data_IF_734631812140
#
_entry.id   IF_734631812140
#
_cell.length_a   1.000
_cell.length_b   1.000
_cell.length_c   1.000
_cell.angle_alpha   90.00
_cell.angle_beta   90.00
_cell.angle_gamma   90.00
#
_symmetry.space_group_name_H-M   'P 1'
#
loop_
_entity.id
_entity.type
_entity.pdbx_description
1 polymer ?
#
# COMPACT_ATOMS: atom_id res chain seq x y z
N UNK A 1 44.99 27.53 43.31
CA UNK A 1 44.52 27.65 42.32
C UNK A 1 44.13 26.02 41.64
N UNK A 2 43.60 24.99 42.12
CA UNK A 2 43.49 23.97 41.67
C UNK A 2 42.37 23.41 42.40
N UNK A 3 41.39 22.96 42.06
CA UNK A 3 40.15 22.78 42.53
C UNK A 3 38.62 22.84 42.10
N UNK A 4 38.65 23.05 40.66
CA UNK A 4 37.96 23.38 39.79
C UNK A 4 37.56 22.32 38.13
N UNK A 5 38.62 21.31 38.30
CA UNK A 5 38.20 20.68 36.67
C UNK A 5 38.04 18.87 37.35
N UNK A 6 37.17 18.58 38.51
CA UNK A 6 36.75 17.21 38.45
C UNK A 6 35.20 17.23 38.78
N UNK A 7 34.63 17.86 38.06
CA UNK A 7 32.82 17.84 38.30
C UNK A 7 32.13 17.58 36.59
N UNK A 8 33.72 17.04 35.66
CA UNK A 8 32.80 16.75 34.32
C UNK A 8 32.86 15.14 34.01
N UNK A 9 33.28 14.55 34.93
CA UNK A 9 33.36 13.09 34.55
C UNK A 9 32.12 12.30 35.46
N UNK A 10 31.13 11.50 34.39
CA UNK A 10 29.66 10.71 34.81
C UNK A 10 28.21 11.78 34.65
N UNK A 11 28.12 12.41 33.23
CA UNK A 11 26.91 11.31 32.57
C UNK A 11 27.20 10.61 31.82
N UNK A 12 26.63 9.49 32.47
CA UNK A 12 26.28 8.10 32.12
C UNK A 12 26.15 8.89 30.64
N UNK A 13 25.91 8.20 29.78
CA UNK A 13 24.40 8.23 28.64
C UNK A 13 24.44 6.47 29.09
N UNK A 14 23.56 6.60 30.04
CA UNK A 14 22.30 5.69 30.37
C UNK A 14 21.50 5.65 28.86
N UNK A 15 21.96 4.71 28.29
CA UNK A 15 21.06 4.44 27.06
C UNK A 15 19.57 4.18 27.72
N UNK A 16 18.43 4.98 27.53
CA UNK A 16 17.17 5.10 28.28
C UNK A 16 16.94 3.42 27.57
N UNK A 17 17.47 2.78 28.40
CA UNK A 17 16.38 1.44 28.01
C UNK A 17 14.82 1.65 27.89
N UNK A 18 14.74 1.79 27.01
CA UNK A 18 13.00 2.10 26.49
C UNK A 18 12.09 1.39 27.30
N UNK A 19 11.43 1.94 28.05
CA UNK A 19 10.79 1.12 29.08
C UNK A 19 9.64 1.49 27.77
N UNK A 20 9.49 0.25 27.23
CA UNK A 20 8.31 -0.47 26.51
C UNK A 20 7.14 0.12 26.84
N UNK A 21 6.37 1.07 26.10
CA UNK A 21 5.09 1.80 26.39
C UNK A 21 4.26 0.83 26.40
N UNK A 22 3.44 1.25 27.27
CA UNK A 22 2.53 0.14 27.84
C UNK A 22 2.11 -0.75 26.73
N UNK A 23 1.67 -2.25 27.25
CA UNK A 23 1.14 -3.28 25.84
C UNK A 23 -0.15 -2.88 25.80
N UNK A 24 -0.21 -2.95 23.93
CA UNK A 24 -1.58 -2.06 23.14
C UNK A 24 -2.85 -3.14 24.27
N UNK A 25 -3.66 -2.19 24.99
CA UNK A 25 -4.37 -2.49 25.47
C UNK A 25 -5.02 -4.08 25.57
N UNK A 26 -4.83 -4.95 26.02
CA UNK A 26 -5.49 -6.18 25.97
C UNK A 26 -7.09 -6.44 25.25
N UNK A 27 -7.40 -6.77 24.42
CA UNK A 27 -8.63 -6.76 24.17
C UNK A 27 -9.99 -7.27 25.17
N UNK A 28 -10.79 -6.28 25.58
CA UNK A 28 -11.46 -7.01 26.79
C UNK A 28 -12.75 -8.62 25.62
N UNK A 29 -12.61 -8.80 24.39
CA UNK A 29 -13.04 -9.91 23.90
C UNK A 29 -11.76 -10.15 23.01
N UNK A 30 -11.65 -11.55 22.70
CA UNK A 30 -11.35 -12.28 21.43
C UNK A 30 -12.20 -11.50 20.23
N UNK A 31 -11.49 -11.79 19.17
CA UNK A 31 -12.24 -11.50 18.26
C UNK A 31 -12.77 -12.90 17.50
N UNK A 32 -14.16 -12.99 17.19
CA UNK A 32 -14.67 -14.29 16.87
C UNK A 32 -14.12 -14.83 15.61
N UNK A 33 -14.11 -16.42 15.12
CA UNK A 33 -12.57 -16.98 14.67
C UNK A 33 -13.78 -16.79 13.55
N UNK A 34 -14.67 -16.72 12.87
CA UNK A 34 -15.61 -15.94 11.87
C UNK A 34 -14.62 -14.80 11.25
N UNK A 35 -14.69 -13.58 11.89
CA UNK A 35 -13.78 -12.21 11.49
C UNK A 35 -12.17 -12.74 11.34
N UNK A 36 -11.57 -13.44 12.67
CA UNK A 36 -10.16 -13.59 12.30
C UNK A 36 -10.12 -14.78 10.90
N UNK A 37 -10.81 -15.41 10.42
CA UNK A 37 -10.47 -16.45 8.97
C UNK A 37 -11.04 -15.78 7.98
N UNK A 38 -11.86 -14.72 8.40
CA UNK A 38 -12.27 -14.15 7.03
C UNK A 38 -11.18 -14.11 5.85
N UNK A 39 -11.56 -14.34 4.29
CA UNK A 39 -10.14 -13.79 3.23
C UNK A 39 -10.26 -12.01 3.46
N UNK A 40 -8.85 -12.02 3.37
CA UNK A 40 -8.43 -10.47 3.06
C UNK A 40 -9.09 -9.71 1.72
N UNK A 41 -9.60 -8.99 1.27
CA UNK A 41 -9.97 -8.53 0.18
C UNK A 41 -9.23 -7.37 -0.39
N UNK A 42 -8.62 -7.06 -2.04
CA UNK A 42 -7.61 -6.05 -2.02
C UNK A 42 -8.58 -5.75 -3.37
N UNK A 43 -8.51 -4.70 -3.54
CA UNK A 43 -9.19 -3.29 -4.65
C UNK A 43 -7.94 -2.99 -5.06
N UNK A 44 -7.59 -3.09 -6.55
CA UNK A 44 -6.68 -2.05 -7.15
C UNK A 44 -7.20 -0.83 -8.04
N UNK A 45 -7.23 0.13 -8.06
CA UNK A 45 -7.73 1.62 -9.08
C UNK A 45 -6.50 1.45 -10.07
N UNK A 46 -6.67 0.96 -11.44
CA UNK A 46 -5.97 1.38 -12.24
C UNK A 46 -6.47 2.92 -12.90
N UNK A 47 -5.51 3.43 -14.41
CA UNK A 47 -6.56 4.62 -14.91
C UNK A 47 -7.09 3.87 -15.86
N UNK A 48 -7.06 2.70 -16.35
CA UNK A 48 -7.87 1.69 -17.45
C UNK A 48 -8.57 0.77 -16.59
N UNK A 49 -8.56 0.05 -15.62
CA UNK A 49 -9.22 -0.83 -14.86
C UNK A 49 -9.51 -0.83 -13.36
N UNK A 50 -10.48 -1.34 -12.78
CA UNK A 50 -10.42 -2.17 -11.26
C UNK A 50 -10.07 -3.78 -11.33
N UNK A 51 -9.24 -3.81 -10.34
CA UNK A 51 -8.99 -5.40 -10.08
C UNK A 51 -9.57 -5.92 -8.56
N UNK A 52 -9.74 -6.65 -8.13
CA UNK A 52 -10.30 -7.59 -7.12
C UNK A 52 -9.28 -8.83 -6.67
N UNK A 53 -8.48 -8.73 -5.93
CA UNK A 53 -8.03 -10.46 -5.62
C UNK A 53 -8.72 -10.47 -3.93
N UNK A 54 -8.66 -11.69 -3.83
CA UNK A 54 -8.99 -12.53 -2.32
C UNK A 54 -7.72 -13.64 -1.73
N UNK A 55 -7.55 -13.23 -0.46
CA UNK A 55 -6.41 -13.86 0.17
C UNK A 55 -7.20 -14.50 1.30
N UNK A 56 -7.01 -15.98 0.81
CA UNK A 56 -7.82 -17.01 2.11
C UNK A 56 -7.12 -17.02 2.98
N UNK A 57 -7.69 -17.73 3.82
CA UNK A 57 -7.11 -18.05 5.21
C UNK A 57 -6.26 -19.00 5.15
N UNK A 58 -6.67 -19.85 4.49
CA UNK A 58 -5.62 -21.05 3.70
C UNK A 58 -3.73 -20.50 3.38
N UNK A 59 -3.85 -19.60 2.59
CA UNK A 59 -3.05 -18.79 2.07
C UNK A 59 -2.62 -18.30 0.83
N UNK A 60 -4.13 -19.06 -0.20
CA UNK A 60 -4.27 -19.04 -1.28
C UNK A 60 -4.38 -17.77 -1.66
N UNK A 61 -4.07 -17.02 -2.68
CA UNK A 61 -4.58 -16.05 -3.47
C UNK A 61 -5.65 -16.01 -4.71
N UNK A 62 -6.31 -15.43 -4.95
CA UNK A 62 -7.27 -15.66 -6.16
C UNK A 62 -7.45 -14.44 -6.58
N UNK A 63 -7.29 -14.33 -7.96
CA UNK A 63 -7.73 -12.77 -8.61
C UNK A 63 -9.30 -13.17 -8.81
N UNK A 64 -10.04 -12.43 -9.04
CA UNK A 64 -11.49 -12.66 -8.54
C UNK A 64 -12.35 -11.86 -10.14
N UNK A 65 -11.49 -10.48 -10.58
CA UNK A 65 -12.33 -9.76 -11.34
C UNK A 65 -11.48 -8.80 -11.72
N UNK A 66 -11.29 -8.61 -13.02
CA UNK A 66 -10.78 -7.15 -13.49
C UNK A 66 -12.07 -6.42 -14.84
N UNK A 67 -12.38 -5.53 -13.93
CA UNK A 67 -12.98 -4.63 -14.75
C UNK A 67 -12.64 -3.26 -15.81
N UNK A 68 -12.93 -3.44 -16.82
CA UNK A 68 -11.95 -2.39 -17.56
C UNK A 68 -12.98 -0.92 -17.46
N UNK A 69 -12.29 0.31 -17.31
CA UNK A 69 -12.59 1.20 -17.32
C UNK A 69 -14.25 1.64 -17.47
N UNK A 70 -14.99 1.95 -17.49
CA UNK A 70 -16.08 3.42 -18.05
C UNK A 70 -15.43 4.23 -18.52
N UNK A 71 -16.36 4.64 -19.83
CA UNK A 71 -15.63 6.00 -20.78
C UNK A 71 -15.68 6.92 -19.53
N UNK A 72 -16.39 6.95 -19.04
CA UNK A 72 -16.71 8.03 -17.73
C UNK A 72 -15.22 8.28 -16.39
N UNK A 73 -14.92 6.85 -15.88
CA UNK A 73 -14.24 6.84 -15.38
C UNK A 73 -12.62 7.09 -16.39
N UNK A 74 -12.68 6.66 -16.82
CA UNK A 74 -11.41 6.60 -18.17
C UNK A 74 -11.01 8.15 -18.13
N UNK A 75 -12.46 9.09 -18.61
CA UNK A 75 -11.89 10.03 -19.03
C UNK A 75 -11.74 11.02 -17.33
N UNK A 76 -12.33 10.51 -16.16
CA UNK A 76 -11.98 11.43 -15.13
C UNK A 76 -10.42 11.27 -14.85
N UNK A 77 -10.27 9.54 -14.69
CA UNK A 77 -8.85 9.89 -14.19
C UNK A 77 -7.43 10.04 -15.54
N UNK A 78 -8.28 10.52 -16.74
CA UNK A 78 -6.84 11.38 -17.46
C UNK A 78 -6.95 12.41 -17.28
N UNK A 79 -8.44 13.31 -16.83
CA UNK A 79 -8.22 14.97 -16.34
C UNK A 79 -7.48 14.61 -14.86
N UNK A 80 -7.31 13.66 -14.04
CA UNK A 80 -6.93 13.61 -12.71
C UNK A 80 -5.54 13.67 -13.03
N UNK A 81 -5.00 13.04 -13.88
CA UNK A 81 -3.50 13.12 -14.45
C UNK A 81 -2.68 14.07 -14.87
N UNK A 82 -3.47 14.66 -15.50
CA UNK A 82 -3.29 16.44 -15.81
C UNK A 82 -4.07 17.26 -14.75
N UNK A 83 -4.32 17.13 -14.02
CA UNK A 83 -4.77 18.00 -13.09
C UNK A 83 -3.85 18.66 -12.00
N UNK A 84 -3.15 19.47 -11.35
CA UNK A 84 -2.35 19.67 -10.64
C UNK A 84 -3.15 19.62 -9.02
N UNK A 85 -2.40 19.11 -7.51
CA UNK A 85 -2.72 18.85 -6.63
C UNK A 85 -4.37 19.57 -6.13
N UNK A 86 -5.08 18.86 -5.54
CA UNK A 86 -6.35 19.82 -5.09
C UNK A 86 -5.70 20.53 -4.01
N UNK A 87 -6.68 21.97 -4.15
CA UNK A 87 -6.22 22.57 -3.00
C UNK A 87 -7.09 21.82 -1.87
N UNK A 88 -6.57 22.58 -0.76
CA UNK A 88 -7.24 22.07 0.65
C UNK A 88 -8.75 22.53 0.52
N UNK A 89 -9.72 21.49 1.27
CA UNK A 89 -11.41 21.59 0.87
C UNK A 89 -11.73 22.86 2.05
N UNK A 90 -12.50 23.77 1.45
CA UNK A 90 -12.85 24.87 1.61
C UNK A 90 -14.32 24.63 3.23
N UNK A 91 -14.02 25.12 4.46
CA UNK A 91 -15.94 24.78 5.31
C UNK A 91 -16.62 24.51 4.38
N UNK A 92 -17.19 25.66 3.24
CA UNK A 92 -18.06 25.26 1.91
C UNK A 92 -18.82 23.99 1.55
N UNK A 93 -17.17 23.58 0.76
CA UNK A 93 -17.29 22.36 0.49
C UNK A 93 -17.57 20.82 1.08
N UNK A 94 -16.72 21.13 2.32
CA UNK A 94 -17.16 20.30 3.41
C UNK A 94 -18.41 19.69 3.24
N UNK A 95 -19.27 21.13 3.66
CA UNK A 95 -20.73 21.23 4.03
C UNK A 95 -21.44 20.95 3.12
N UNK A 96 -20.73 21.11 1.73
CA UNK A 96 -22.14 20.67 0.37
C UNK A 96 -21.69 19.19 0.58
N UNK A 97 -20.25 18.37 0.99
CA UNK A 97 -20.20 17.19 0.83
C UNK A 97 -20.58 16.82 1.75
N UNK A 98 -20.68 17.13 2.58
CA UNK A 98 -21.89 16.31 4.60
C UNK A 98 -23.23 15.91 3.92
N UNK A 99 -24.00 17.14 3.31
CA UNK A 99 -25.55 17.55 3.27
C UNK A 99 -25.59 16.29 1.40
N UNK A 100 -24.57 16.15 0.94
CA UNK A 100 -24.62 15.38 -0.34
C UNK A 100 -25.08 13.74 0.31
N UNK A 101 -24.44 13.55 1.23
CA UNK A 101 -24.09 12.22 1.79
C UNK A 101 -24.88 12.12 2.23
N UNK A 102 -25.45 13.04 3.60
CA UNK A 102 -27.28 13.28 4.57
C UNK A 102 -28.10 12.22 3.21
N UNK A 103 -28.44 12.77 2.30
CA UNK A 103 -29.30 12.71 0.89
C UNK A 103 -29.11 11.49 0.20
N UNK A 104 -28.08 10.67 0.43
CA UNK A 104 -27.33 9.43 0.06
C UNK A 104 -27.06 9.88 -1.60
N UNK A 105 -26.49 11.16 -2.07
CA UNK A 105 -26.04 11.22 -3.13
C UNK A 105 -24.70 11.30 -3.31
N UNK A 106 -23.45 11.13 -3.88
CA UNK A 106 -22.00 11.13 -4.24
C UNK A 106 -21.88 12.61 -3.54
N UNK A 107 -20.70 13.06 -2.73
CA UNK A 107 -19.99 14.09 -2.06
C UNK A 107 -20.05 15.16 -3.74
N UNK A 108 -19.46 14.50 -4.64
CA UNK A 108 -18.99 14.88 -5.69
C UNK A 108 -19.47 13.97 -7.08
N UNK A 109 -19.25 14.97 -8.02
CA UNK A 109 -19.67 13.85 -9.43
C UNK A 109 -18.69 13.22 -9.48
N UNK A 110 -16.87 13.22 -9.36
CA UNK A 110 -15.94 12.82 -9.37
C UNK A 110 -15.85 11.50 -8.70
N UNK A 111 -16.72 11.70 -7.33
CA UNK A 111 -16.70 10.56 -6.31
C UNK A 111 -17.74 9.54 -7.14
N UNK A 112 -18.79 9.87 -7.94
CA UNK A 112 -19.80 9.00 -7.96
C UNK A 112 -19.33 8.26 -8.84
N UNK A 113 -18.58 8.58 -10.00
CA UNK A 113 -17.62 7.53 -10.95
C UNK A 113 -17.01 6.99 -10.10
N UNK A 114 -16.43 7.21 -9.21
CA UNK A 114 -15.40 6.43 -8.82
C UNK A 114 -16.26 5.26 -7.69
N UNK A 115 -17.29 5.75 -7.57
CA UNK A 115 -17.99 4.70 -6.42
C UNK A 115 -18.60 3.79 -7.39
N UNK A 116 -18.93 3.86 -8.94
CA UNK A 116 -19.70 3.15 -9.65
C UNK A 116 -18.67 1.78 -9.77
N UNK A 117 -17.05 2.17 -10.18
CA UNK A 117 -16.29 0.97 -10.06
C UNK A 117 -16.32 0.26 -9.07
N UNK A 118 -16.23 1.14 -7.57
CA UNK A 118 -16.01 0.21 -6.63
C UNK A 118 -17.05 -0.79 -6.13
N UNK A 119 -18.48 -0.29 -6.73
CA UNK A 119 -19.66 -0.85 -6.47
C UNK A 119 -19.88 -2.78 -7.38
N UNK A 120 -19.39 -2.36 -8.65
CA UNK A 120 -19.15 -3.46 -9.48
C UNK A 120 -18.12 -4.22 -8.97
N UNK A 121 -16.61 -3.73 -8.25
CA UNK A 121 -15.73 -4.72 -7.61
C UNK A 121 -16.44 -5.60 -6.91
N UNK A 122 -17.11 -4.58 -6.18
CA UNK A 122 -18.09 -4.93 -4.39
C UNK A 122 -19.05 -6.32 -4.80
N UNK A 123 -19.33 -6.33 -6.02
CA UNK A 123 -20.85 -6.75 -6.17
C UNK A 123 -20.34 -8.64 -6.75
N UNK A 124 -19.32 -8.04 -7.92
CA UNK A 124 -18.65 -9.42 -8.57
C UNK A 124 -17.61 -10.11 -7.59
N UNK A 125 -17.37 -9.55 -6.70
CA UNK A 125 -16.16 -9.98 -5.72
C UNK A 125 -17.36 -10.85 -4.22
N UNK A 126 -18.17 -10.02 -4.25
CA UNK A 126 -19.14 -10.88 -2.93
C UNK A 126 -20.13 -11.80 -3.59
N UNK A 127 -20.44 -12.06 -5.00
CA UNK A 127 -21.02 -13.46 -5.13
C UNK A 127 -19.64 -14.45 -5.42
N UNK A 128 -18.17 -13.87 -5.63
CA UNK A 128 -17.42 -14.72 -5.85
C UNK A 128 -16.88 -15.39 -4.39
N UNK A 129 -16.65 -14.66 -3.43
CA UNK A 129 -16.74 -15.20 -2.05
C UNK A 129 -17.95 -15.66 -1.50
N UNK A 130 -19.08 -15.82 -2.21
CA UNK A 130 -20.87 -16.08 -1.47
C UNK A 130 -20.78 -15.48 0.29
N UNK A 131 -20.09 -13.89 0.46
CA UNK A 131 -20.27 -13.44 1.29
C UNK A 131 -20.48 -12.10 0.85
N UNK A 132 -21.44 -10.98 2.11
CA UNK A 132 -21.27 -9.38 2.22
C UNK A 132 -19.88 -9.32 2.37
N UNK A 133 -19.72 -8.17 1.42
CA UNK A 133 -18.04 -7.63 2.04
C UNK A 133 -18.50 -6.33 2.96
N UNK A 134 -17.09 -6.34 3.90
CA UNK A 134 -17.62 -5.80 5.00
C UNK A 134 -16.70 -4.71 4.57
N UNK A 135 -15.20 -5.06 4.81
CA UNK A 135 -13.61 -4.25 4.81
C UNK A 135 -13.22 -5.06 3.81
N UNK A 136 -12.52 -3.82 3.13
CA UNK A 136 -11.97 -3.95 1.55
C UNK A 136 -10.42 -2.97 2.18
N UNK A 137 -8.86 -3.59 1.55
CA UNK A 137 -7.89 -2.99 1.71
C UNK A 137 -8.13 -2.18 -0.13
N UNK A 138 -7.98 -0.98 -0.20
CA UNK A 138 -8.36 -0.35 -1.88
C UNK A 138 -6.78 0.51 -2.39
N UNK A 139 -6.24 -0.33 -2.87
CA UNK A 139 -4.57 0.63 -3.40
C UNK A 139 -5.55 1.00 -4.91
N UNK A 140 -4.88 2.48 -4.97
CA UNK A 140 -4.64 2.81 -6.11
C UNK A 140 -3.50 3.63 -7.19
N UNK A 141 -3.64 4.13 -8.21
CA UNK A 141 -2.08 4.49 -9.01
C UNK A 141 -1.71 6.20 -8.30
N UNK A 142 -0.67 6.49 -8.74
CA UNK A 142 -0.36 7.90 -7.43
C UNK A 142 -0.69 8.99 -8.67
N UNK A 143 -2.03 9.41 -8.47
CA UNK A 143 -2.70 10.39 -9.04
C UNK A 143 -3.03 12.07 -8.47
N UNK A 144 -1.88 12.88 -9.67
CA UNK A 144 -2.12 13.94 -8.87
C UNK A 144 -2.76 15.06 -8.17
N UNK A 145 -4.11 15.26 -9.23
CA UNK A 145 -5.19 15.52 -9.40
C UNK A 145 -6.56 15.08 -8.05
N UNK A 146 -5.94 14.00 -7.88
CA UNK A 146 -7.33 12.97 -7.16
C UNK A 146 -7.31 13.92 -5.34
N UNK A 147 -8.00 14.33 -4.99
CA UNK A 147 -8.34 14.25 -3.36
C UNK A 147 -8.60 13.38 -2.94
N UNK A 148 -7.83 13.33 -1.87
CA UNK A 148 -7.42 12.27 -0.87
C UNK A 148 -9.32 12.00 -0.10
N UNK A 149 -9.75 13.06 0.19
CA UNK A 149 -10.99 12.22 0.69
C UNK A 149 -12.54 11.97 -0.61
N UNK A 150 -11.57 12.34 -1.93
CA UNK A 150 -12.81 11.10 -3.10
C UNK A 150 -12.51 10.15 -2.75
N UNK A 151 -11.79 9.37 -2.69
CA UNK A 151 -11.63 7.65 -2.15
C UNK A 151 -12.66 7.65 -1.12
N UNK A 152 -12.14 8.53 -0.12
CA UNK A 152 -13.29 7.42 1.12
C UNK A 152 -14.49 8.17 0.61
N UNK A 153 -15.04 9.01 0.29
CA UNK A 153 -16.76 9.16 0.18
C UNK A 153 -17.14 8.47 -0.95
N UNK A 154 -15.93 7.84 -2.11
CA UNK A 154 -16.55 6.86 -3.00
C UNK A 154 -16.90 5.36 -2.23
N UNK A 155 -15.82 5.16 -1.89
CA UNK A 155 -16.04 4.03 -0.36
C UNK A 155 -17.25 4.16 0.37
N UNK A 156 -17.34 4.85 1.20
CA UNK A 156 -18.99 5.36 1.90
C UNK A 156 -20.66 5.03 0.91
N UNK A 157 -20.02 5.86 -0.15
CA UNK A 157 -21.26 5.97 -1.16
C UNK A 157 -21.28 4.46 -1.55
N UNK A 158 -20.36 3.56 -2.21
CA UNK A 158 -20.50 2.31 -2.69
C UNK A 158 -20.63 1.21 -0.84
N UNK A 159 -20.88 1.69 -0.27
CA UNK A 159 -21.12 0.88 1.49
C UNK A 159 -20.18 -0.04 1.74
N UNK A 160 -18.64 0.28 1.55
CA UNK A 160 -17.87 -0.62 1.68
C UNK A 160 -16.58 0.14 2.43
N UNK A 161 -16.68 -0.58 3.84
CA UNK A 161 -15.62 -0.16 4.89
C UNK A 161 -13.74 -0.43 4.21
N UNK A 162 -13.30 0.52 4.47
CA UNK A 162 -12.08 0.51 4.11
C UNK A 162 -10.94 -0.26 5.40
N UNK A 163 -10.41 -0.76 5.09
CA UNK A 163 -9.10 -1.68 6.26
C UNK A 163 -7.98 -0.83 6.45
N UNK A 164 -7.91 0.13 5.62
CA UNK A 164 -6.82 1.61 6.28
C UNK A 164 -8.19 2.13 7.08
N UNK A 165 -6.66 2.99 7.78
CA UNK A 165 -7.02 4.05 8.92
C UNK A 165 -8.44 4.64 9.23
N UNK A 166 -9.12 5.21 7.89
CA UNK A 166 -10.10 6.16 8.34
C UNK A 166 -11.24 5.62 8.82
N UNK A 167 -11.27 4.46 9.21
CA UNK A 167 -12.96 3.44 9.05
C UNK A 167 -11.91 3.38 11.08
N UNK A 168 -10.88 3.08 11.74
CA UNK A 168 -10.92 3.13 13.20
C UNK A 168 -11.40 4.04 13.93
N UNK A 169 -12.10 3.64 15.31
CA UNK A 169 -12.35 5.35 16.21
C UNK A 169 -10.97 5.82 16.59
N UNK A 170 -10.66 6.91 16.57
CA UNK A 170 -9.32 7.36 16.87
C UNK A 170 -9.68 7.24 18.62
N UNK A 171 -8.42 6.80 19.05
CA UNK A 171 -8.59 6.27 20.55
C UNK A 171 -8.51 7.85 21.00
N UNK A 172 -9.43 8.04 22.24
CA UNK A 172 -9.27 9.99 22.63
C UNK A 172 -8.51 9.54 23.61
N UNK A 173 -7.06 9.34 23.64
CA UNK A 173 -6.15 9.29 24.43
C UNK A 173 -5.51 10.65 23.86
N UNK A 174 -5.11 11.24 24.85
CA UNK A 174 -4.65 12.75 25.24
C UNK A 174 -3.05 12.99 24.67
N UNK A 175 -2.30 11.56 24.63
CA UNK A 175 -1.38 11.57 23.39
C UNK A 175 -1.38 11.27 22.11
N UNK A 176 -0.23 11.97 21.42
CA UNK A 176 0.11 12.56 20.22
C UNK A 176 0.45 10.70 19.61
N UNK A 177 -0.20 9.80 19.63
CA UNK A 177 -0.21 8.53 19.15
C UNK A 177 -0.69 8.42 17.19
N UNK A 178 -0.03 8.42 16.58
CA UNK A 178 -0.38 8.54 15.12
C UNK A 178 -2.00 8.03 14.91
N UNK A 179 -2.32 8.82 14.32
CA UNK A 179 -3.72 9.53 14.04
C UNK A 179 -4.53 7.97 13.52
N UNK A 180 -4.23 6.67 13.62
CA UNK A 180 -4.71 5.65 12.95
C UNK A 180 -4.08 4.04 13.48
N UNK A 181 -3.17 4.57 14.68
CA UNK A 181 -2.33 3.04 15.01
C UNK A 181 -1.31 2.24 14.51
N UNK A 182 -0.91 3.28 13.48
CA UNK A 182 0.64 3.32 12.42
C UNK A 182 -0.42 2.74 11.51
N UNK A 183 -1.63 2.64 10.91
CA UNK A 183 -1.84 2.66 9.30
C UNK A 183 -1.93 3.38 8.64
N UNK A 184 -1.59 3.50 7.29
CA UNK A 184 -1.63 4.71 6.36
C UNK A 184 -2.97 5.07 6.05
N UNK A 185 -3.54 6.50 5.60
CA UNK A 185 -4.54 7.28 5.07
C UNK A 185 -4.75 6.64 4.10
N UNK A 186 -3.74 6.18 3.19
CA UNK A 186 -4.49 5.69 1.74
C UNK A 186 -3.52 4.52 1.32
N UNK A 187 -3.77 3.82 0.46
CA UNK A 187 -2.48 2.77 0.06
C UNK A 187 -2.42 2.85 -1.64
N UNK A 188 -1.03 3.36 -2.01
CA UNK A 188 -0.76 3.50 -2.84
C UNK A 188 -0.46 2.17 -4.06
N UNK A 189 -0.61 2.08 -5.28
CA UNK A 189 -0.18 1.07 -5.99
C UNK A 189 1.59 0.26 -5.73
N UNK A 190 2.13 1.70 -6.02
CA UNK A 190 3.90 0.90 -5.81
C UNK A 190 3.95 0.65 -4.27
N UNK A 191 3.22 0.57 -2.70
CA UNK A 191 3.65 0.21 -2.10
C UNK A 191 2.76 -1.65 -1.89
N UNK A 192 1.47 -1.34 -2.63
CA UNK A 192 0.91 -2.58 -3.00
C UNK A 192 1.56 -3.26 -3.72
N UNK A 193 2.72 -2.74 -4.52
CA UNK A 193 3.20 -3.41 -5.25
C UNK A 193 4.31 -4.37 -4.58
N UNK A 194 5.26 -3.12 -3.61
CA UNK A 194 5.97 -3.42 -2.58
C UNK A 194 5.56 -4.98 -1.96
N UNK A 195 4.26 -4.83 -1.34
CA UNK A 195 3.90 -5.47 -0.61
C UNK A 195 4.04 -7.37 -0.97
N UNK A 196 3.08 -7.17 -2.36
CA UNK A 196 2.95 -8.26 -3.25
C UNK A 196 4.29 -9.17 -4.03
N UNK A 197 5.50 -8.41 -3.38
CA UNK A 197 6.78 -9.07 -4.26
C UNK A 197 7.30 -9.20 -2.36
N UNK A 198 6.65 -10.03 -1.86
CA UNK A 198 6.90 -10.17 -0.14
C UNK A 198 7.68 -9.44 0.42
N UNK A 199 7.57 -8.05 0.16
CA UNK A 199 8.40 -6.71 0.58
C UNK A 199 7.72 -5.99 1.57
N UNK A 200 8.19 -5.81 3.18
CA UNK A 200 7.70 -4.56 3.62
C UNK A 200 6.90 -5.53 4.21
N UNK A 201 6.78 -6.52 4.39
CA UNK A 201 5.68 -7.54 5.16
C UNK A 201 6.47 -8.25 6.57
N UNK A 202 5.57 -8.23 7.58
CA UNK A 202 6.26 -8.86 8.68
C UNK A 202 6.10 -10.11 8.42
N UNK A 203 6.53 -11.25 8.60
CA UNK A 203 6.54 -12.67 8.94
C UNK A 203 5.97 -12.83 9.83
N UNK A 204 5.74 -12.38 11.23
CA UNK A 204 5.41 -12.14 13.06
C UNK A 204 4.27 -11.50 12.49
N UNK A 205 3.63 -11.13 12.10
CA UNK A 205 2.46 -10.35 11.85
C UNK A 205 1.63 -10.29 13.05
N UNK A 206 1.02 -11.47 13.31
CA UNK A 206 0.25 -12.03 14.30
C UNK A 206 0.48 -11.68 15.97
N UNK A 207 2.18 -11.43 15.79
CA UNK A 207 2.91 -11.02 16.97
C UNK A 207 3.31 -9.82 17.06
N UNK A 208 2.66 -8.80 17.27
CA UNK A 208 2.71 -7.06 17.22
C UNK A 208 4.51 -6.59 17.52
N UNK A 209 5.03 -7.47 18.59
CA UNK A 209 6.33 -6.94 19.01
C UNK A 209 7.51 -7.53 18.58
N UNK A 210 7.34 -8.71 18.27
CA UNK A 210 8.16 -9.46 16.72
C UNK A 210 8.34 -9.00 15.27
N UNK A 211 6.95 -8.37 14.86
CA UNK A 211 6.54 -7.21 13.79
C UNK A 211 7.35 -5.81 13.40
N UNK A 212 7.27 -5.42 15.19
CA UNK A 212 7.81 -3.94 15.37
C UNK A 212 9.44 -4.11 15.20
N UNK A 213 10.00 -5.29 15.92
CA UNK A 213 11.64 -5.76 15.47
C UNK A 213 12.00 -6.08 14.41
N UNK A 214 11.15 -6.78 13.60
CA UNK A 214 11.00 -6.95 12.23
C UNK A 214 11.14 -5.55 11.83
N UNK A 215 10.63 -4.81 11.62
CA UNK A 215 10.81 -3.97 10.66
C UNK A 215 11.77 -3.13 11.21
N UNK A 216 11.90 -2.53 12.67
CA UNK A 216 13.31 -1.64 13.36
C UNK A 216 14.23 -2.17 12.53
N UNK A 217 14.66 -4.02 12.43
CA UNK A 217 15.75 -4.34 11.58
C UNK A 217 16.01 -4.39 9.76
N UNK A 218 14.45 -3.63 9.37
CA UNK A 218 14.65 -4.13 7.68
C UNK A 218 14.98 -2.90 7.51
N UNK A 219 16.09 -2.33 6.24
CA UNK A 219 17.06 -1.73 5.40
C UNK A 219 16.01 -1.09 4.71
N UNK A 220 15.93 -0.03 4.62
CA UNK A 220 15.70 1.42 4.15
C UNK A 220 15.99 1.04 2.49
N UNK A 221 14.93 0.68 1.70
CA UNK A 221 14.92 0.22 0.25
C UNK A 221 14.47 1.05 -0.48
N UNK A 222 15.52 2.15 -1.65
CA UNK A 222 14.83 2.66 -2.70
C UNK A 222 14.65 1.50 -3.56
N UNK A 223 13.05 1.65 -4.33
CA UNK A 223 12.56 1.25 -4.81
C UNK A 223 11.83 1.79 -6.66
N UNK A 224 12.20 1.28 -7.49
CA UNK A 224 11.83 2.11 -8.49
C UNK A 224 10.67 0.82 -8.75
N UNK A 225 8.77 1.35 -8.81
CA UNK A 225 7.84 0.58 -9.32
C UNK A 225 7.88 1.04 -10.58
N UNK A 226 7.92 0.51 -11.87
CA UNK A 226 7.65 0.63 -12.97
C UNK A 226 6.34 -0.07 -14.03
N UNK A 227 5.75 0.69 -14.61
CA UNK A 227 4.57 0.11 -15.40
C UNK A 227 3.98 1.02 -16.77
N UNK A 228 4.20 -0.01 -17.91
CA UNK A 228 3.16 0.42 -18.87
C UNK A 228 1.88 -0.69 -19.37
N UNK A 229 1.09 0.55 -19.46
CA UNK A 229 -0.01 -0.09 -19.76
C UNK A 229 -0.38 0.42 -21.27
N UNK A 230 -1.26 -0.41 -21.87
CA UNK A 230 -1.92 0.23 -23.30
C UNK A 230 -1.99 1.82 -23.05
N UNK A 231 -2.08 2.58 -22.70
CA UNK A 231 -2.44 3.87 -22.62
C UNK A 231 -1.51 4.80 -21.85
N UNK A 232 -0.83 4.35 -21.08
CA UNK A 232 0.16 4.83 -20.30
C UNK A 232 1.85 4.46 -19.77
N UNK A 233 2.31 5.43 -19.35
CA UNK A 233 3.73 5.19 -18.95
C UNK A 233 3.71 5.36 -17.45
N UNK A 234 4.00 4.61 -16.56
CA UNK A 234 3.91 5.21 -15.43
C UNK A 234 5.14 5.01 -13.85
N UNK A 235 5.75 5.47 -13.39
CA UNK A 235 6.71 5.23 -12.37
C UNK A 235 6.77 6.20 -11.73
N UNK A 236 6.96 4.78 -10.02
CA UNK A 236 7.07 5.56 -9.03
C UNK A 236 8.64 5.54 -8.23
N UNK A 237 9.35 6.29 -7.41
CA UNK A 237 10.29 6.12 -6.55
C UNK A 237 10.12 6.03 -4.84
N UNK A 238 9.80 5.20 -4.73
CA UNK A 238 9.56 4.91 -3.16
C UNK A 238 10.69 4.45 -2.49
N UNK A 239 11.28 4.84 -1.19
CA UNK A 239 12.00 4.98 -0.23
C UNK A 239 11.53 4.36 1.35
N UNK A 240 11.24 3.28 1.28
CA UNK A 240 10.68 2.62 2.23
C UNK A 240 11.31 1.38 2.77
N UNK A 241 10.72 0.73 4.02
CA UNK A 241 11.14 -0.34 4.37
C UNK A 241 9.93 -1.31 5.16
N UNK A 242 8.89 -0.70 4.78
CA UNK A 242 7.39 -0.84 5.46
C UNK A 242 6.28 -0.96 3.91
N UNK A 243 5.20 -1.58 3.64
CA UNK A 243 4.16 -1.45 2.80
C UNK A 243 3.24 -0.80 3.55
N UNK A 244 2.99 -0.78 4.65
CA UNK A 244 2.42 0.09 5.49
C UNK A 244 2.59 1.32 6.50
N UNK A 245 3.60 1.56 5.96
CA UNK A 245 4.23 3.26 6.53
C UNK A 245 2.75 4.10 6.77
N UNK A 246 2.58 5.19 7.74
CA UNK A 246 1.52 5.34 7.88
C UNK A 246 1.66 6.88 7.20
N UNK A 247 2.50 7.04 6.85
CA UNK A 247 2.72 8.82 5.37
C UNK A 247 2.92 8.22 4.22
N UNK A 248 1.77 7.54 3.34
CA UNK A 248 1.88 7.83 2.10
C UNK A 248 1.04 8.93 1.37
N UNK A 249 1.77 9.27 0.24
CA UNK A 249 3.71 9.49 0.14
C UNK A 249 4.26 9.97 1.24
N UNK A 250 5.46 9.41 0.93
CA UNK A 250 6.47 9.95 2.12
C UNK A 250 7.28 10.83 1.42
N UNK A 251 7.81 11.97 2.21
CA UNK A 251 8.23 13.05 1.76
C UNK A 251 9.08 12.55 0.80
N UNK A 252 9.95 13.24 -0.40
CA UNK A 252 10.88 12.76 -1.19
C UNK A 252 10.27 10.94 -1.99
N UNK A 253 9.28 10.93 -1.94
CA UNK A 253 8.82 9.80 -2.68
C UNK A 253 8.11 10.53 -4.16
N UNK A 254 8.79 10.33 -5.46
CA UNK A 254 8.73 10.34 -6.79
C UNK A 254 7.89 9.87 -7.40
N UNK A 255 6.91 10.48 -8.24
CA UNK A 255 5.87 9.69 -9.16
C UNK A 255 5.94 10.60 -10.37
N UNK A 256 5.59 9.77 -12.19
CA UNK A 256 5.06 10.47 -13.01
C UNK A 256 3.79 9.26 -13.71
N UNK A 257 3.08 9.80 -14.19
CA UNK A 257 2.33 9.43 -15.25
C UNK A 257 1.89 9.93 -16.65
N UNK A 258 2.43 9.66 -17.45
CA UNK A 258 2.80 9.97 -18.89
C UNK A 258 1.76 9.20 -19.80
N UNK A 259 0.70 9.63 -20.03
CA UNK A 259 -0.53 9.45 -21.25
C UNK A 259 -0.17 9.47 -22.51
N UNK A 260 1.31 9.61 -23.20
CA UNK A 260 1.42 9.74 -24.54
C UNK A 260 2.59 8.53 -24.75
N UNK A 261 2.68 7.89 -23.19
CA UNK A 261 3.79 6.88 -23.96
C UNK A 261 3.04 5.41 -23.48
N UNK A 262 1.96 5.15 -23.66
CA UNK A 262 1.27 4.32 -23.87
C UNK A 262 1.50 3.29 -25.10
N UNK A 263 1.39 1.71 -24.60
CA UNK A 263 1.63 1.06 -25.94
C UNK A 263 1.19 1.32 -27.07
N UNK A 264 -0.03 1.64 -27.35
CA UNK A 264 -0.91 1.80 -28.24
C UNK A 264 -0.04 2.99 -28.75
N UNK A 265 0.78 4.09 -28.39
CA UNK A 265 1.41 4.96 -29.11
C UNK A 265 2.52 4.45 -29.78
N UNK A 266 2.98 3.28 -29.75
CA UNK A 266 4.17 2.83 -30.14
C UNK A 266 3.67 2.53 -31.99
N UNK A 267 2.84 1.46 -32.41
CA UNK A 267 2.39 1.66 -33.56
C UNK A 267 2.84 2.88 -34.68
N UNK A 268 2.35 4.10 -33.90
CA UNK A 268 2.26 5.43 -34.92
C UNK A 268 3.52 5.82 -34.95
N UNK A 269 4.45 5.48 -34.32
CA UNK A 269 6.05 6.11 -33.50
C UNK A 269 7.30 5.72 -33.70
N UNK A 270 8.07 5.67 -34.32
CA UNK A 270 9.56 4.67 -34.66
C UNK A 270 10.13 5.40 -33.14
N UNK A 271 10.12 6.53 -32.69
CA UNK A 271 10.87 6.96 -31.87
C UNK A 271 10.13 6.80 -30.25
N UNK A 272 9.03 5.92 -30.44
CA UNK A 272 8.56 6.19 -29.39
C UNK A 272 8.98 4.97 -28.12
N UNK A 273 10.11 3.87 -27.96
CA UNK A 273 11.09 3.34 -27.01
C UNK A 273 12.38 4.24 -27.07
N UNK A 274 12.92 5.30 -27.76
CA UNK A 274 13.83 6.35 -27.19
C UNK A 274 13.09 7.55 -26.82
N UNK A 275 12.10 7.56 -26.78
CA UNK A 275 11.12 8.59 -25.79
C UNK A 275 10.76 8.34 -24.23
N UNK A 276 10.11 6.56 -24.02
CA UNK A 276 10.12 6.06 -23.18
C UNK A 276 11.28 5.95 -22.44
N UNK A 277 12.70 5.44 -22.87
CA UNK A 277 14.15 5.59 -22.48
C UNK A 277 14.55 7.01 -21.77
N UNK A 278 14.15 7.83 -22.86
CA UNK A 278 14.29 9.23 -22.59
C UNK A 278 13.94 9.84 -20.74
N UNK A 279 12.28 9.55 -20.70
CA UNK A 279 11.38 9.56 -20.07
C UNK A 279 11.95 9.04 -18.44
N UNK A 280 11.96 7.83 -19.17
CA UNK A 280 12.73 7.12 -17.61
C UNK A 280 13.95 6.96 -17.29
N UNK A 281 15.17 7.87 -18.36
CA UNK A 281 16.51 8.28 -17.89
C UNK A 281 16.43 9.58 -16.83
N UNK A 282 15.14 10.69 -17.66
CA UNK A 282 15.05 12.19 -16.58
C UNK A 282 14.00 11.63 -15.31
N UNK A 283 13.23 10.80 -14.94
CA UNK A 283 12.59 10.37 -14.05
C UNK A 283 13.87 9.51 -12.91
N UNK A 284 14.59 9.03 -13.52
CA UNK A 284 15.43 8.43 -12.08
C UNK A 284 16.85 9.10 -12.17
N UNK A 285 16.72 10.60 -12.92
CA UNK A 285 17.98 10.99 -13.03
C UNK A 285 17.24 12.59 -11.66
N UNK A 286 15.95 11.91 -11.45
CA UNK A 286 15.86 13.16 -10.08
C UNK A 286 16.29 12.30 -8.50
N UNK A 287 16.82 11.06 -8.79
CA UNK A 287 17.22 10.53 -7.74
C UNK A 287 18.67 11.20 -7.53
N UNK A 288 18.57 11.97 -6.54
CA UNK A 288 19.75 12.66 -5.73
C UNK A 288 21.07 12.11 -5.90
N UNK A 289 22.34 12.57 -6.18
CA UNK A 289 23.43 11.74 -6.37
C UNK A 289 23.99 11.54 -4.98
N UNK A 290 24.00 10.18 -4.60
CA UNK A 290 24.50 9.36 -3.51
C UNK A 290 22.98 8.43 -2.87
N UNK A 291 22.32 8.49 -3.68
CA UNK A 291 20.67 7.46 -3.33
C UNK A 291 20.96 6.41 -4.76
N UNK A 292 20.50 5.35 -4.00
CA UNK A 292 21.17 4.44 -5.12
C UNK A 292 19.63 3.46 -5.41
N UNK A 293 19.62 3.37 -6.83
CA UNK A 293 18.05 2.37 -6.89
C UNK A 293 18.33 0.76 -6.30
N UNK A 294 18.22 0.62 -5.11
CA UNK A 294 18.52 -1.00 -5.05
C UNK A 294 17.48 -2.01 -5.65
N UNK A 295 16.18 -2.09 -6.10
CA UNK A 295 15.16 -3.11 -6.59
C UNK A 295 14.31 -1.84 -7.91
N UNK A 296 14.07 -3.08 -8.82
CA UNK A 296 12.97 -2.65 -9.41
C UNK A 296 11.78 -3.56 -9.53
N UNK A 297 10.70 -3.07 -9.76
CA UNK A 297 9.45 -3.73 -9.29
C UNK A 297 8.79 -3.29 -10.61
N UNK A 298 7.89 -4.42 -11.74
CA UNK A 298 7.42 -4.10 -12.17
C UNK A 298 5.74 -4.27 -12.19
N UNK A 299 5.00 -3.09 -12.71
CA UNK A 299 3.28 -3.47 -12.50
C UNK A 299 2.66 -3.05 -14.00
N UNK A 300 1.46 -3.50 -14.28
CA UNK A 300 0.68 -3.18 -15.17
C UNK A 300 0.61 -4.54 -16.24
N UNK A 301 -0.14 -4.26 -17.36
CA UNK A 301 -0.61 -5.64 -17.73
C UNK A 301 0.49 -6.06 -19.03
N UNK A 302 1.48 -5.16 -19.18
CA UNK A 302 2.01 -5.26 -20.44
C UNK A 302 3.51 -4.35 -19.99
N UNK A 303 3.89 -4.79 -18.85
CA UNK A 303 4.56 -4.25 -17.88
C UNK A 303 6.32 -5.47 -18.50
N UNK A 304 5.66 -6.69 -19.07
CA UNK A 304 6.89 -7.59 -19.31
C UNK A 304 7.33 -7.70 -20.88
N UNK A 305 6.73 -6.54 -21.54
CA UNK A 305 7.01 -6.22 -23.04
C UNK A 305 8.31 -6.12 -23.19
N UNK A 306 9.07 -7.20 -24.41
CA UNK A 306 10.30 -6.85 -24.61
C UNK A 306 11.25 -5.75 -24.88
N UNK A 307 10.48 -4.73 -25.63
CA UNK A 307 10.87 -3.47 -26.00
C UNK A 307 11.02 -2.66 -24.69
N UNK A 308 9.97 -3.00 -24.08
CA UNK A 308 9.85 -2.10 -22.68
C UNK A 308 11.24 -2.11 -21.61
N UNK A 309 11.61 -3.69 -21.33
CA UNK A 309 12.55 -4.07 -20.52
C UNK A 309 14.01 -3.86 -21.36
N UNK A 310 13.74 -3.79 -22.57
CA UNK A 310 15.11 -3.41 -23.41
C UNK A 310 15.64 -1.42 -22.82
N UNK A 311 14.16 -0.86 -22.80
CA UNK A 311 14.14 0.55 -22.85
C UNK A 311 14.62 1.08 -21.40
N UNK A 312 13.37 0.37 -20.67
CA UNK A 312 14.44 0.17 -19.24
C UNK A 312 15.53 -0.35 -18.71
N UNK A 313 15.77 -0.73 -19.34
CA UNK A 313 17.32 -1.43 -18.73
C UNK A 313 18.43 -0.48 -19.55
N UNK A 314 18.27 0.28 -20.63
CA UNK A 314 18.88 1.13 -21.45
C UNK A 314 18.92 2.52 -20.17
N UNK A 315 17.51 2.64 -19.73
CA UNK A 315 17.42 4.04 -19.20
C UNK A 315 17.90 4.27 -17.79
N UNK A 316 18.59 2.69 -17.18
CA UNK A 316 19.52 2.49 -15.94
C UNK A 316 20.94 1.98 -15.98
N UNK A 317 21.24 1.98 -17.63
CA UNK A 317 22.65 2.07 -17.29
C UNK A 317 23.40 3.15 -17.08
N UNK A 318 24.00 2.91 -16.04
CA UNK A 318 25.22 3.97 -15.42
C UNK A 318 24.87 4.09 -13.67
N UNK A 319 22.91 4.20 -13.24
CA UNK A 319 22.66 3.60 -12.22
C UNK A 319 22.70 2.47 -11.52
N UNK A 320 22.38 1.52 -11.91
CA UNK A 320 22.27 0.10 -11.57
C UNK A 320 23.57 -0.58 -11.06
N UNK A 321 23.19 -1.48 -10.18
CA UNK A 321 23.62 -2.64 -9.54
C UNK A 321 23.88 -3.77 -10.24
N UNK A 322 24.98 -4.49 -10.37
CA UNK A 322 25.27 -5.80 -11.14
C UNK A 322 23.68 -6.78 -11.32
N UNK A 323 23.17 -6.53 -9.96
CA UNK A 323 21.71 -7.48 -9.33
C UNK A 323 20.66 -6.74 -10.71
N UNK A 324 20.59 -5.39 -10.84
CA UNK A 324 19.64 -5.23 -11.68
C UNK A 324 19.13 -5.51 -12.87
N UNK A 325 20.82 -5.80 -13.55
CA UNK A 325 21.34 -5.87 -14.77
C UNK A 325 20.83 -7.07 -15.12
N UNK A 326 21.04 -8.29 -14.07
CA UNK A 326 21.05 -9.49 -13.87
C UNK A 326 19.65 -10.35 -14.12
N UNK A 327 18.52 -9.45 -12.96
CA UNK A 327 17.12 -9.38 -12.84
C UNK A 327 16.31 -9.21 -14.67
N UNK A 328 16.68 -7.91 -15.09
CA UNK A 328 16.33 -7.55 -16.29
C UNK A 328 16.77 -8.84 -17.91
N UNK A 329 18.10 -9.34 -17.32
CA UNK A 329 18.61 -10.15 -18.25
C UNK A 329 17.53 -11.73 -18.54
N UNK A 330 17.51 -11.90 -16.72
CA UNK A 330 16.51 -13.05 -16.75
C UNK A 330 15.14 -12.69 -17.36
N UNK A 331 14.66 -11.60 -17.29
CA UNK A 331 13.61 -11.88 -17.93
C UNK A 331 13.57 -11.24 -19.31
N UNK A 332 14.70 -11.13 -19.78
CA UNK A 332 14.69 -10.96 -21.27
C UNK A 332 14.82 -12.16 -21.81
N UNK A 333 15.81 -13.31 -21.44
CA UNK A 333 15.75 -14.62 -21.95
C UNK A 333 14.68 -15.64 -21.41
N UNK A 334 14.26 -15.17 -20.67
CA UNK A 334 13.18 -16.31 -20.41
C UNK A 334 11.88 -16.30 -20.90
N UNK A 335 11.87 -17.14 -22.29
CA UNK A 335 11.03 -16.69 -22.86
C UNK A 335 9.47 -17.18 -22.33
N UNK A 336 9.34 -17.79 -20.92
CA UNK A 336 8.62 -17.99 -20.12
C UNK A 336 8.09 -16.17 -19.41
N UNK A 337 7.00 -15.42 -19.64
CA UNK A 337 6.64 -14.80 -18.57
C UNK A 337 6.38 -15.49 -17.56
N UNK A 338 7.76 -15.07 -15.94
CA UNK A 338 7.11 -15.14 -14.46
C UNK A 338 5.71 -14.72 -14.89
N UNK A 339 4.32 -15.30 -14.96
CA UNK A 339 3.26 -14.72 -14.29
C UNK A 339 3.49 -13.92 -13.16
N UNK A 340 3.21 -12.66 -12.45
CA UNK A 340 2.89 -12.12 -11.67
C UNK A 340 2.89 -13.23 -10.36
N UNK A 341 3.96 -13.60 -9.94
CA UNK A 341 4.21 -14.54 -8.77
C UNK A 341 3.31 -13.69 -7.40
N UNK A 342 2.30 -13.42 -7.47
CA UNK A 342 1.77 -13.16 -6.29
C UNK A 342 2.33 -14.63 -4.99
N UNK A 343 3.11 -14.34 -4.19
CA UNK A 343 3.88 -15.31 -3.46
C UNK A 343 3.48 -16.68 -2.64
N UNK A 344 3.13 -17.91 -3.82
CA UNK A 344 2.14 -19.15 -3.80
C UNK A 344 3.06 -20.10 -2.83
N UNK A 345 3.56 -19.88 -1.71
CA UNK A 345 3.67 -20.82 -0.88
C UNK A 345 4.06 -20.01 0.62
N UNK A 346 3.64 -19.11 0.85
CA UNK A 346 3.64 -18.93 2.48
C UNK A 346 3.17 -20.04 3.49
N UNK A 347 4.32 -20.57 3.78
CA UNK A 347 3.99 -22.41 4.31
C UNK A 347 3.59 -21.57 5.82
N UNK A 348 2.15 -22.56 6.43
CA UNK A 348 1.67 -22.97 7.41
C UNK A 348 3.19 -22.70 7.85
N UNK A 349 3.28 -21.87 9.11
CA UNK A 349 4.31 -22.04 10.40
C UNK A 349 3.34 -23.80 11.37
N UNK A 350 4.33 -24.64 11.64
CA UNK A 350 4.03 -25.65 12.07
C UNK A 350 3.81 -25.12 13.49
N UNK A 351 2.15 -25.43 13.81
CA UNK A 351 1.69 -25.33 15.61
C UNK A 351 2.80 -25.35 16.60
N UNK A 352 3.17 -24.60 16.91
CA UNK A 352 3.28 -23.50 18.71
C UNK A 352 2.43 -24.84 19.15
N UNK A 353 3.20 -26.33 20.11
CA UNK A 353 2.91 -26.67 20.44
C UNK A 353 2.38 -26.16 22.06
N UNK A 354 1.07 -26.51 22.22
CA UNK A 354 0.31 -25.64 23.71
C UNK A 354 1.11 -26.52 24.59
N UNK A 355 2.19 -26.50 25.11
CA UNK A 355 2.30 -27.80 26.00
C UNK A 355 3.74 -26.74 27.00
N UNK A 356 2.80 -25.93 27.58
CA UNK A 356 3.52 -25.49 29.04
C UNK A 356 2.98 -24.50 29.46
N UNK A 357 1.36 -24.01 29.83
CA UNK A 357 0.93 -23.33 30.55
C UNK A 357 0.84 -24.37 31.53
N UNK A 358 1.37 -23.85 32.51
CA UNK A 358 1.04 -24.52 34.13
C UNK A 358 -0.89 -24.41 34.73
N UNK A 359 -1.17 -25.70 34.51
CA UNK A 359 -2.48 -25.73 35.24
C UNK A 359 -2.92 -24.49 36.32
N UNK A 360 -3.87 -23.47 35.48
CA UNK A 360 -4.66 -22.72 36.75
C UNK A 360 -5.71 -23.32 37.28
N UNK A 361 -5.97 -24.59 36.83
CA UNK A 361 -7.11 -25.23 37.79
C UNK A 361 -7.52 -24.94 39.13
N UNK A 362 -7.92 -23.77 39.82
CA UNK A 362 -8.27 -23.88 41.38
C UNK A 362 -9.85 -22.97 40.44
N UNK A 363 -10.84 -23.75 40.81
CA UNK A 363 -12.37 -23.43 41.31
C UNK A 363 -12.63 -23.36 43.39
N UNK A 364 -12.08 -21.63 43.09
CA UNK A 364 -12.78 -21.45 44.00
C UNK A 364 -13.38 -19.93 44.05
N UNK A 365 -15.11 -19.94 44.30
CA UNK A 365 -15.69 -18.81 44.22
C UNK A 365 -15.35 -17.71 45.83
N UNK A 366 -14.41 -16.39 45.75
CA UNK A 366 -14.09 -15.38 46.74
C UNK A 366 -15.61 -14.86 47.20
N UNK A 367 -16.13 -15.02 47.98
CA UNK A 367 -16.99 -14.34 48.30
C UNK A 367 -16.82 -13.06 49.07
N UNK A 368 -17.44 -11.72 48.40
CA UNK A 368 -17.31 -10.61 49.05
C UNK A 368 -18.28 -10.31 50.25
N UNK A 369 -17.35 -9.96 51.26
CA UNK A 369 -17.61 -9.53 52.31
C UNK A 369 -18.08 -8.22 52.98
N UNK A 370 -19.58 -7.56 53.12
CA UNK A 370 -19.53 -6.20 53.98
C UNK A 370 -19.17 -5.79 54.34
N UNK A 371 -18.11 -4.78 54.89
CA UNK A 371 -17.95 -3.81 55.89
C UNK A 371 -17.80 -2.37 55.59
#
# INVERSE_FOLDING_TARGET
MYLLALIFGLIGITKASSDYFEPFPTCADCLPASVHDAPGIGFSLSLTSGTAAVHFYNGTVKNIAAIPATPEYAELMKRLVNSPPPPPLSRWEKLRRSVNKKIARPATPDVGIIATMLVSLRDVTSIAVASPLDRVAVSHSRIQGLAEPDLWDALEYARIRPWVAAGLPRPKVVLPLPAAGGYPSQLLESYAVFAGHGKGLCKHYKNFWQCAEEQDNVPLETTLVVGITLTDLRGDIIRTWSAFTDLQPRHGDRAFVDLELGLVASEDNPDFWARVTERLQAFCGTVPEGFRLDTVLLTGENATHPAFLQALRSALVGRDKAKISQFLEELLSSHSVPQIILPGNFKPHPRYDAKKLPDLDTTEPVQFRQS
#
